data_IF_342337344405
#
_entry.id   IF_342337344405
#
_cell.length_a   1.000
_cell.length_b   1.000
_cell.length_c   1.000
_cell.angle_alpha   90.00
_cell.angle_beta   90.00
_cell.angle_gamma   90.00
#
_symmetry.space_group_name_H-M   'P 1'
#
loop_
_entity.id
_entity.type
_entity.pdbx_description
1 polymer ?
#
# COMPACT_ATOMS: atom_id res chain seq x y z
N UNK A 1 -10.84 -33.61 -61.05
CA UNK A 1 -11.10 -33.57 -59.36
C UNK A 1 -10.03 -33.33 -58.50
N UNK A 2 -10.80 -32.07 -57.73
CA UNK A 2 -9.12 -31.75 -56.56
C UNK A 2 -7.53 -32.10 -56.66
N UNK A 3 -7.40 -30.01 -57.12
CA UNK A 3 -5.27 -30.57 -57.09
C UNK A 3 -5.03 -29.92 -55.37
N UNK A 4 -4.26 -29.68 -55.53
CA UNK A 4 -2.58 -30.11 -55.43
C UNK A 4 -1.41 -29.66 -54.90
N UNK A 5 -0.53 -30.63 -54.70
CA UNK A 5 0.99 -30.17 -54.18
C UNK A 5 1.62 -30.01 -52.90
N UNK A 6 2.50 -30.47 -52.20
CA UNK A 6 3.84 -29.52 -51.73
C UNK A 6 4.96 -30.67 -51.71
N UNK A 7 5.92 -30.24 -52.47
CA UNK A 7 7.36 -30.42 -52.59
C UNK A 7 7.76 -30.17 -51.25
N UNK A 8 9.30 -30.81 -51.81
CA UNK A 8 10.36 -30.63 -50.51
C UNK A 8 11.52 -30.29 -51.09
N UNK A 9 12.74 -30.24 -51.27
CA UNK A 9 13.62 -29.44 -50.14
C UNK A 9 14.07 -28.46 -50.10
N UNK A 10 14.95 -27.46 -49.23
CA UNK A 10 16.53 -27.22 -49.32
C UNK A 10 16.37 -25.93 -48.15
N UNK A 11 17.86 -25.81 -47.23
CA UNK A 11 18.62 -25.25 -46.62
C UNK A 11 19.55 -24.10 -47.63
N UNK A 12 19.36 -23.05 -47.37
CA UNK A 12 20.52 -22.16 -47.32
C UNK A 12 20.03 -21.06 -46.35
N UNK A 13 21.20 -20.32 -45.56
CA UNK A 13 22.54 -20.18 -45.72
C UNK A 13 22.76 -18.60 -45.23
N UNK A 14 23.53 -18.49 -44.60
CA UNK A 14 23.90 -17.00 -43.26
C UNK A 14 24.03 -15.97 -44.02
N UNK A 15 23.83 -14.94 -43.66
CA UNK A 15 24.54 -13.56 -43.96
C UNK A 15 24.68 -12.78 -42.85
N UNK A 16 25.56 -12.45 -42.03
CA UNK A 16 25.47 -11.27 -41.26
C UNK A 16 26.00 -9.96 -42.15
N UNK A 17 25.36 -8.84 -41.42
CA UNK A 17 25.73 -7.38 -41.59
C UNK A 17 26.43 -6.69 -40.30
N UNK A 18 27.84 -6.35 -40.42
CA UNK A 18 27.94 -6.04 -39.53
C UNK A 18 28.20 -4.24 -39.86
N UNK A 19 27.96 -3.24 -38.94
CA UNK A 19 28.43 -2.00 -39.28
C UNK A 19 29.99 -1.78 -38.56
N UNK A 20 31.02 -1.30 -38.90
CA UNK A 20 32.63 -1.48 -39.22
C UNK A 20 32.51 -0.16 -39.34
N UNK A 21 33.48 0.56 -38.48
CA UNK A 21 34.65 1.77 -38.72
C UNK A 21 33.91 3.01 -38.70
N UNK A 22 34.48 4.30 -38.41
CA UNK A 22 36.43 4.18 -38.52
C UNK A 22 36.93 4.70 -37.44
N UNK A 23 38.09 5.33 -36.85
CA UNK A 23 38.93 5.65 -35.58
C UNK A 23 39.68 6.95 -36.31
N UNK A 24 40.20 7.73 -34.95
CA UNK A 24 41.28 8.65 -35.18
C UNK A 24 42.03 9.09 -33.56
N UNK A 25 42.83 8.79 -33.60
CA UNK A 25 44.37 9.27 -33.46
C UNK A 25 44.40 10.45 -32.26
N UNK A 26 45.48 10.04 -31.24
CA UNK A 26 46.69 10.00 -30.78
C UNK A 26 47.38 11.88 -30.79
N UNK A 27 47.90 11.98 -29.93
CA UNK A 27 49.16 13.01 -29.98
C UNK A 27 49.12 14.15 -28.98
N UNK A 28 49.64 14.42 -28.04
CA UNK A 28 51.17 14.27 -27.35
C UNK A 28 51.23 14.54 -26.42
N UNK A 29 52.65 14.46 -25.82
CA UNK A 29 53.49 14.85 -25.11
C UNK A 29 53.44 16.45 -24.03
N UNK A 30 53.82 16.14 -22.94
CA UNK A 30 54.81 15.51 -21.88
C UNK A 30 56.06 16.67 -20.85
N UNK A 31 56.39 16.30 -20.58
CA UNK A 31 57.57 16.65 -19.77
C UNK A 31 57.03 16.96 -18.41
N UNK A 32 57.71 16.60 -17.16
CA UNK A 32 59.00 16.02 -16.87
C UNK A 32 59.58 17.05 -15.72
N UNK A 33 59.89 17.16 -14.47
CA UNK A 33 60.95 17.56 -13.99
C UNK A 33 61.49 16.83 -12.36
N UNK A 34 62.19 16.17 -12.25
CA UNK A 34 62.97 16.20 -11.09
C UNK A 34 63.10 17.24 -10.36
N UNK A 35 63.56 17.54 -8.81
CA UNK A 35 64.14 17.53 -7.67
C UNK A 35 64.21 17.92 -6.46
N UNK A 36 64.34 17.93 -5.37
CA UNK A 36 65.38 17.88 -4.41
C UNK A 36 64.60 19.08 -2.91
N UNK A 37 64.95 18.66 -1.72
CA UNK A 37 65.50 19.42 -1.02
C UNK A 37 64.04 19.82 -0.08
N UNK A 38 64.19 19.79 1.24
CA UNK A 38 64.92 19.56 2.48
C UNK A 38 64.51 20.68 3.57
N UNK A 39 63.47 19.99 4.54
CA UNK A 39 64.28 20.93 5.77
C UNK A 39 62.58 21.17 6.31
N UNK A 40 62.56 20.29 7.75
CA UNK A 40 62.25 20.72 8.78
C UNK A 40 60.83 21.66 9.59
N UNK A 41 59.71 21.14 10.20
CA UNK A 41 59.53 21.83 11.16
C UNK A 41 58.04 21.31 11.32
N UNK A 42 58.05 21.17 13.08
CA UNK A 42 57.12 20.57 14.12
C UNK A 42 55.42 21.19 13.56
N UNK A 43 54.23 20.56 13.78
CA UNK A 43 54.24 20.40 14.80
C UNK A 43 52.32 19.37 14.87
N UNK A 44 52.34 18.17 15.97
CA UNK A 44 51.38 17.46 16.33
C UNK A 44 49.93 17.07 15.64
N UNK A 45 49.28 15.84 16.33
CA UNK A 45 48.82 15.01 15.38
C UNK A 45 47.72 14.47 14.78
N UNK A 46 47.38 13.70 13.33
CA UNK A 46 46.16 13.47 12.64
C UNK A 46 45.35 12.55 13.58
N UNK A 47 43.97 12.92 13.52
CA UNK A 47 42.82 11.66 14.25
C UNK A 47 42.11 10.92 13.31
N UNK A 48 41.58 10.07 13.76
CA UNK A 48 41.00 9.20 12.51
C UNK A 48 39.98 9.78 12.56
N UNK A 49 39.46 9.55 10.90
CA UNK A 49 38.49 9.95 10.20
C UNK A 49 36.50 9.59 10.34
N UNK A 50 36.05 10.00 11.04
CA UNK A 50 34.28 10.12 11.25
C UNK A 50 33.61 10.40 9.72
N UNK A 51 32.67 9.76 9.31
CA UNK A 51 31.97 9.79 8.49
C UNK A 51 30.94 10.60 8.68
N UNK A 52 30.77 10.96 7.51
CA UNK A 52 29.98 12.33 7.52
C UNK A 52 28.42 12.10 8.04
N UNK A 53 28.09 12.59 9.41
CA UNK A 53 26.37 12.49 9.98
C UNK A 53 26.37 13.81 9.02
N UNK A 54 25.11 13.85 8.23
CA UNK A 54 24.45 14.63 7.72
C UNK A 54 23.23 15.75 8.78
N UNK A 55 23.33 16.14 9.61
CA UNK A 55 22.22 17.36 10.13
C UNK A 55 21.29 17.70 9.10
N UNK A 56 20.15 17.88 9.48
CA UNK A 56 19.20 18.32 8.97
C UNK A 56 18.36 19.47 10.19
N UNK A 57 19.21 19.99 10.91
CA UNK A 57 19.14 21.62 11.62
C UNK A 57 17.24 21.89 11.54
N UNK A 58 16.05 22.05 12.70
CA UNK A 58 15.56 23.31 12.21
C UNK A 58 14.29 23.69 12.56
N UNK A 59 13.95 23.25 14.31
CA UNK A 59 12.89 23.67 14.74
C UNK A 59 12.90 25.71 14.26
N UNK A 60 11.75 25.77 13.62
CA UNK A 60 11.31 27.50 14.15
C UNK A 60 9.90 27.64 13.55
N UNK A 61 9.51 27.69 15.04
CA UNK A 61 8.18 28.16 15.25
C UNK A 61 8.26 29.71 14.29
N UNK A 62 7.86 29.91 13.80
CA UNK A 62 6.50 31.59 13.67
C UNK A 62 6.09 31.42 12.61
N UNK A 63 4.66 31.31 12.31
CA UNK A 63 4.28 32.12 11.35
C UNK A 63 3.64 30.74 9.82
N UNK A 64 2.86 30.23 10.14
CA UNK A 64 2.29 29.43 9.38
C UNK A 64 0.64 29.24 9.92
N UNK A 65 0.08 30.18 9.50
CA UNK A 65 -1.53 30.87 9.49
C UNK A 65 -1.65 30.29 7.84
N UNK A 66 -2.52 29.82 7.53
CA UNK A 66 -3.00 28.98 6.17
C UNK A 66 -2.17 27.32 5.91
N UNK A 67 -2.75 26.57 6.91
CA UNK A 67 -2.93 25.13 6.05
C UNK A 67 -3.57 24.78 5.50
N UNK A 68 -3.53 24.94 3.87
CA UNK A 68 -3.22 24.69 3.16
C UNK A 68 -3.06 22.80 2.87
N UNK A 69 -3.20 22.49 4.26
CA UNK A 69 -3.00 20.66 3.67
C UNK A 69 -3.26 20.45 2.37
N UNK A 70 -2.06 19.83 1.84
CA UNK A 70 -2.36 19.17 0.31
C UNK A 70 -2.18 17.69 0.55
N UNK A 71 -3.73 16.94 0.14
CA UNK A 71 -3.74 15.57 0.64
C UNK A 71 -2.76 15.05 -0.58
N UNK A 72 -1.68 14.30 -0.29
CA UNK A 72 -1.09 13.12 -0.80
C UNK A 72 -1.52 13.17 -2.26
N UNK A 73 -0.42 13.27 -3.18
CA UNK A 73 -0.94 12.81 -4.41
C UNK A 73 -0.68 11.16 -4.66
N UNK A 74 0.19 10.44 -4.19
CA UNK A 74 0.23 8.72 -4.13
C UNK A 74 -1.10 8.60 -2.81
N UNK A 75 -2.01 7.92 -3.43
CA UNK A 75 -2.77 6.69 -2.72
C UNK A 75 -2.43 6.33 -0.90
N UNK A 76 -1.97 6.77 -0.16
CA UNK A 76 -2.04 6.43 1.04
C UNK A 76 -2.08 4.41 1.47
N UNK A 77 -0.72 4.39 1.87
CA UNK A 77 -0.88 2.73 1.80
C UNK A 77 -1.69 2.23 3.29
N UNK A 78 -1.91 2.46 4.16
CA UNK A 78 -2.92 2.77 5.39
C UNK A 78 -3.72 3.93 5.83
N UNK A 79 -4.88 3.90 6.15
CA UNK A 79 -6.02 5.44 6.43
C UNK A 79 -6.60 5.33 7.78
N UNK A 80 -6.96 6.29 8.07
CA UNK A 80 -7.52 6.60 8.98
C UNK A 80 -8.51 5.63 9.77
N UNK A 81 -9.12 4.86 10.31
CA UNK A 81 -10.09 4.21 10.72
C UNK A 81 -11.43 4.62 10.18
N UNK A 82 -11.49 6.23 11.34
CA UNK A 82 -13.16 7.08 10.93
C UNK A 82 -13.11 7.43 9.55
N UNK A 83 -11.90 7.82 8.33
CA UNK A 83 -12.24 8.08 7.21
C UNK A 83 -13.31 7.20 6.25
N UNK A 84 -13.07 5.85 6.55
CA UNK A 84 -14.01 4.59 5.46
C UNK A 84 -15.67 5.22 6.16
N UNK A 85 -15.41 5.36 7.70
CA UNK A 85 -17.11 5.38 8.11
C UNK A 85 -17.68 6.30 7.26
N UNK A 86 -16.64 7.33 7.94
CA UNK A 86 -17.48 9.25 7.16
C UNK A 86 -17.83 8.65 6.05
N UNK A 87 -16.58 8.13 5.17
CA UNK A 87 -17.08 8.57 3.68
C UNK A 87 -18.55 7.64 3.23
N UNK A 88 -18.98 6.46 3.85
CA UNK A 88 -20.20 5.42 4.19
C UNK A 88 -20.99 5.79 4.66
N UNK A 89 -20.97 7.16 5.85
CA UNK A 89 -22.25 7.74 6.35
C UNK A 89 -22.54 8.71 5.09
N UNK A 90 -21.86 9.52 4.33
CA UNK A 90 -22.25 10.40 3.52
C UNK A 90 -23.10 9.73 2.23
N UNK A 91 -22.13 8.65 1.66
CA UNK A 91 -22.69 7.95 0.36
C UNK A 91 -23.69 7.27 0.46
N UNK A 92 -24.32 6.54 1.87
CA UNK A 92 -25.53 6.09 2.69
C UNK A 92 -26.42 6.89 2.88
N UNK A 93 -26.20 8.60 3.39
CA UNK A 93 -27.03 9.52 3.59
C UNK A 93 -27.52 9.80 1.90
N UNK A 94 -27.00 9.88 1.03
CA UNK A 94 -27.33 10.05 -0.37
C UNK A 94 -28.20 9.20 -0.98
N UNK A 95 -27.70 8.12 -0.83
CA UNK A 95 -28.51 7.13 -1.50
C UNK A 95 -29.60 6.88 -1.01
N UNK A 96 -30.02 6.75 0.42
CA UNK A 96 -30.78 7.23 1.22
C UNK A 96 -31.95 8.15 0.83
N UNK A 97 -31.53 9.36 0.82
CA UNK A 97 -32.29 10.75 0.26
C UNK A 97 -32.10 10.36 -1.25
N UNK A 98 -31.80 9.88 -2.06
CA UNK A 98 -32.00 9.77 -3.63
C UNK A 98 -33.55 8.83 -3.82
N UNK A 99 -32.99 8.17 -2.59
CA UNK A 99 -34.46 6.99 -2.23
C UNK A 99 -35.86 7.57 -2.16
N UNK A 100 -35.37 8.30 -1.24
CA UNK A 100 -36.83 9.21 -0.95
C UNK A 100 -37.35 9.58 -1.39
N UNK A 101 -36.61 10.84 -2.43
CA UNK A 101 -36.83 11.25 -2.99
C UNK A 101 -37.41 11.24 -4.27
N UNK A 102 -36.56 10.03 -4.87
CA UNK A 102 -36.26 9.43 -6.19
C UNK A 102 -35.71 10.32 -7.17
N UNK A 103 -34.81 11.23 -6.55
CA UNK A 103 -33.59 11.86 -7.63
C UNK A 103 -33.07 11.03 -7.95
N UNK A 104 -32.67 10.58 -9.42
CA UNK A 104 -31.46 10.16 -10.20
C UNK A 104 -30.33 10.86 -9.86
N UNK A 105 -30.12 12.24 -10.40
CA UNK A 105 -28.89 13.26 -9.91
C UNK A 105 -28.15 12.96 -8.72
N UNK A 106 -29.11 12.42 -7.36
CA UNK A 106 -28.09 12.34 -6.32
C UNK A 106 -27.33 10.62 -6.45
N UNK A 107 -27.83 9.83 -6.79
CA UNK A 107 -27.42 8.26 -7.40
C UNK A 107 -25.94 8.67 -8.30
N UNK A 108 -26.28 9.69 -9.55
CA UNK A 108 -25.28 9.76 -9.86
C UNK A 108 -23.98 11.06 -8.87
N UNK A 109 -24.62 11.94 -8.46
CA UNK A 109 -23.21 12.22 -7.06
C UNK A 109 -22.95 11.53 -6.37
N UNK A 110 -23.76 10.48 -5.75
CA UNK A 110 -22.77 9.48 -4.74
C UNK A 110 -21.98 8.36 -5.54
N UNK A 111 -22.18 8.21 -6.65
CA UNK A 111 -21.40 7.39 -7.57
C UNK A 111 -19.70 7.97 -8.04
N UNK A 112 -20.43 9.68 -8.18
CA UNK A 112 -18.95 10.54 -8.45
C UNK A 112 -17.75 10.71 -7.20
N UNK A 113 -18.42 10.87 -6.39
CA UNK A 113 -17.68 10.93 -5.06
C UNK A 113 -17.01 9.68 -4.57
N UNK A 114 -17.86 8.38 -4.72
CA UNK A 114 -16.65 7.37 -4.66
C UNK A 114 -15.72 7.30 -6.01
N UNK A 115 -16.01 7.60 -6.99
CA UNK A 115 -14.76 6.86 -8.38
C UNK A 115 -13.94 8.05 -7.58
N UNK A 116 -14.11 9.54 -7.41
CA UNK A 116 -13.23 10.42 -7.22
C UNK A 116 -12.11 9.98 -6.01
N UNK A 117 -12.83 9.53 -5.21
CA UNK A 117 -12.31 8.84 -4.20
C UNK A 117 -11.09 7.39 -4.31
N UNK A 118 -11.73 6.74 -5.03
CA UNK A 118 -10.63 5.11 -6.02
C UNK A 118 -9.49 5.83 -6.74
N UNK A 119 -9.49 7.44 -7.56
CA UNK A 119 -8.70 7.65 -8.65
C UNK A 119 -7.61 8.35 -7.59
N UNK A 120 -8.49 9.31 -6.31
CA UNK A 120 -7.11 9.58 -5.19
C UNK A 120 -7.58 10.79 -4.11
N UNK A 121 -7.23 10.50 -3.21
CA UNK A 121 -7.56 11.53 -1.98
C UNK A 121 -7.52 12.77 -2.26
N UNK A 122 -7.19 13.56 -3.10
CA UNK A 122 -6.58 15.02 -3.47
C UNK A 122 -7.90 15.37 -4.03
N UNK A 123 -8.38 14.36 -4.85
CA UNK A 123 -10.25 14.78 -5.65
C UNK A 123 -11.42 14.47 -4.63
N UNK A 124 -11.01 13.55 -3.31
CA UNK A 124 -12.11 13.51 -2.74
C UNK A 124 -13.07 14.76 -2.03
N UNK A 125 -13.99 14.70 -2.24
CA UNK A 125 -14.56 16.48 -1.71
C UNK A 125 -14.81 15.59 -0.07
N UNK A 126 -15.04 13.92 -0.24
CA UNK A 126 -15.87 13.95 1.15
C UNK A 126 -14.08 13.68 2.18
N UNK A 127 -12.47 13.34 1.63
CA UNK A 127 -11.69 13.33 1.95
C UNK A 127 -11.24 14.41 2.43
N UNK A 128 -11.50 15.46 1.39
CA UNK A 128 -11.01 17.11 2.38
C UNK A 128 -11.68 17.00 3.42
N UNK A 129 -13.15 17.18 3.53
CA UNK A 129 -14.07 17.31 4.60
C UNK A 129 -13.58 16.73 6.00
N UNK A 130 -13.24 15.36 5.88
CA UNK A 130 -13.10 14.19 6.63
C UNK A 130 -11.98 14.85 7.50
N UNK A 131 -10.56 15.82 6.71
CA UNK A 131 -9.69 15.94 6.77
C UNK A 131 -9.33 17.44 8.09
N UNK A 132 -10.68 18.00 7.80
CA UNK A 132 -10.84 19.23 8.78
C UNK A 132 -11.02 18.80 10.23
N UNK A 133 -11.24 17.66 10.56
CA UNK A 133 -11.82 16.61 12.00
C UNK A 133 -10.56 16.49 12.49
N UNK A 134 -10.32 17.28 13.80
CA UNK A 134 -9.03 17.01 14.68
C UNK A 134 -8.80 15.73 14.96
N UNK A 135 -8.81 14.48 14.68
CA UNK A 135 -9.07 13.22 14.91
C UNK A 135 -7.96 12.11 15.08
N UNK A 136 -7.13 12.29 16.34
CA UNK A 136 -5.67 11.43 15.98
C UNK A 136 -6.07 9.90 15.96
N UNK A 137 -5.66 8.88 15.10
CA UNK A 137 -5.96 7.62 15.42
C UNK A 137 -5.16 6.81 16.19
N UNK A 138 -5.03 6.05 16.91
CA UNK A 138 -4.14 4.95 17.99
C UNK A 138 -4.15 3.99 16.84
N UNK A 139 -4.68 3.50 15.81
CA UNK A 139 -4.36 2.66 14.92
C UNK A 139 -4.33 2.99 13.98
N UNK A 140 -3.42 2.32 12.35
CA UNK A 140 -4.18 2.92 10.69
C UNK A 140 -4.69 1.35 10.49
N UNK A 141 -5.63 1.78 9.58
CA UNK A 141 -6.18 0.96 8.56
C UNK A 141 -5.56 0.73 6.85
N UNK A 142 -4.86 -0.94 6.70
CA UNK A 142 -5.03 -0.94 5.39
C UNK A 142 -5.69 -0.04 4.64
N UNK A 143 -5.29 0.32 3.58
CA UNK A 143 -6.02 0.91 2.59
C UNK A 143 -6.62 0.23 1.47
N UNK A 144 -6.16 -1.66 1.10
CA UNK A 144 -6.83 -1.82 0.44
C UNK A 144 -8.01 -2.94 0.46
N UNK A 145 -8.27 -3.06 1.48
CA UNK A 145 -9.76 -3.57 1.77
C UNK A 145 -10.75 -2.93 1.27
N UNK A 146 -10.49 -1.67 1.97
CA UNK A 146 -11.30 -0.35 2.07
C UNK A 146 -11.61 0.31 0.84
N UNK A 147 -10.50 0.03 -0.52
CA UNK A 147 -10.65 0.34 -2.03
C UNK A 147 -11.86 -1.01 -2.47
N UNK A 148 -11.41 -2.30 -2.15
CA UNK A 148 -12.30 -2.84 -2.78
C UNK A 148 -13.57 -2.62 -2.45
N UNK A 149 -13.79 -2.44 -0.72
CA UNK A 149 -15.34 -2.13 -0.82
C UNK A 149 -16.12 -1.05 -1.30
N UNK A 150 -15.28 -0.15 -1.38
CA UNK A 150 -15.68 1.17 -2.20
C UNK A 150 -15.42 0.56 -4.01
N UNK A 151 -14.90 0.13 -4.72
CA UNK A 151 -15.04 -0.73 -6.00
C UNK A 151 -16.30 -1.00 -6.14
N UNK A 152 -16.76 -1.98 -5.38
CA UNK A 152 -17.91 -3.12 -5.41
C UNK A 152 -19.11 -2.06 -5.24
N UNK A 153 -19.41 -0.65 -4.77
CA UNK A 153 -20.40 0.00 -4.47
C UNK A 153 -20.50 0.95 -5.58
N UNK A 154 -19.38 1.00 -6.25
CA UNK A 154 -19.28 1.91 -7.47
C UNK A 154 -19.60 0.96 -8.56
N UNK A 155 -19.49 -0.21 -8.49
CA UNK A 155 -20.09 -0.96 -9.02
C UNK A 155 -22.02 -1.20 -9.43
N UNK A 156 -21.90 -1.43 -8.16
CA UNK A 156 -23.37 -0.92 -7.61
C UNK A 156 -24.59 -0.27 -8.29
N UNK A 157 -23.62 1.24 -7.83
CA UNK A 157 -24.27 2.73 -7.79
C UNK A 157 -24.40 2.73 -9.94
N UNK A 158 -23.16 1.88 -10.23
CA UNK A 158 -22.95 2.18 -12.46
C UNK A 158 -24.51 1.09 -12.44
N UNK A 159 -24.43 -0.15 -11.93
CA UNK A 159 -26.11 -0.75 -12.04
C UNK A 159 -27.40 -0.18 -12.07
N UNK A 160 -27.63 0.35 -10.47
CA UNK A 160 -28.39 1.30 -10.74
C UNK A 160 -28.81 2.14 -11.55
N UNK A 161 -27.95 3.15 -11.53
CA UNK A 161 -27.72 4.05 -13.09
C UNK A 161 -28.10 4.07 -14.05
N UNK A 162 -27.77 2.67 -14.36
CA UNK A 162 -28.43 2.17 -15.92
C UNK A 162 -29.69 1.51 -15.63
N UNK A 163 -30.09 1.07 -14.62
CA UNK A 163 -31.33 0.44 -15.02
C UNK A 163 -32.53 1.66 -14.22
N UNK A 164 -32.38 2.49 -13.64
CA UNK A 164 -32.43 3.83 -13.60
C UNK A 164 -33.19 4.70 -15.12
N UNK A 165 -32.18 4.64 -15.68
CA UNK A 165 -32.57 5.18 -16.61
C UNK A 165 -32.77 4.49 -18.17
N UNK A 166 -32.70 2.93 -18.20
CA UNK A 166 -33.38 1.63 -18.76
C UNK A 166 -34.81 1.62 -18.79
N UNK A 167 -35.51 2.64 -17.54
CA UNK A 167 -36.67 2.81 -17.20
C UNK A 167 -37.08 1.01 -16.39
N UNK A 168 -36.45 0.66 -15.82
CA UNK A 168 -36.59 -0.40 -14.71
C UNK A 168 -36.18 0.04 -13.52
N UNK A 169 -36.91 1.66 -13.33
CA UNK A 169 -37.05 2.33 -11.58
C UNK A 169 -36.90 1.75 -10.59
N UNK A 170 -38.04 0.97 -10.72
CA UNK A 170 -38.01 -0.12 -9.17
C UNK A 170 -37.01 -0.98 -9.23
N UNK A 171 -36.12 -1.66 -10.04
CA UNK A 171 -34.98 -2.57 -9.98
C UNK A 171 -33.82 -1.46 -9.58
N UNK A 172 -33.64 -0.26 -9.79
CA UNK A 172 -32.78 0.58 -10.00
C UNK A 172 -32.60 1.60 -8.34
N UNK A 173 -34.01 1.77 -8.08
CA UNK A 173 -33.90 1.99 -6.48
C UNK A 173 -33.67 1.00 -5.10
N UNK A 174 -34.22 -0.12 -5.37
CA UNK A 174 -33.80 -1.68 -5.04
C UNK A 174 -32.36 -1.14 -4.96
N UNK A 175 -31.70 -1.84 -6.08
CA UNK A 175 -29.84 -1.18 -5.90
C UNK A 175 -29.51 -0.32 -5.12
N UNK A 176 -30.09 1.06 -5.18
CA UNK A 176 -29.69 1.61 -4.51
C UNK A 176 -29.72 1.68 -2.75
N UNK A 177 -31.37 1.53 -2.54
CA UNK A 177 -31.24 0.88 -1.40
C UNK A 177 -30.90 0.38 -0.39
N UNK A 178 -30.53 -0.90 -1.27
CA UNK A 178 -29.55 -1.88 -0.44
C UNK A 178 -27.70 -1.63 -1.03
N UNK A 179 -27.62 -0.32 -1.48
CA UNK A 179 -26.06 0.66 -0.62
C UNK A 179 -26.38 1.26 0.20
N UNK A 180 -27.54 1.97 -0.13
CA UNK A 180 -27.71 2.88 1.40
C UNK A 180 -27.52 2.00 2.58
N UNK A 181 -28.61 0.93 2.48
CA UNK A 181 -28.09 0.12 3.97
C UNK A 181 -26.63 -0.37 4.17
N UNK A 182 -26.00 -0.88 3.35
CA UNK A 182 -24.68 -1.43 3.69
C UNK A 182 -23.91 -0.52 3.82
N UNK A 183 -24.06 0.90 3.41
CA UNK A 183 -23.15 1.80 3.76
C UNK A 183 -23.44 2.46 4.88
N UNK A 184 -24.77 2.94 5.37
CA UNK A 184 -25.56 3.27 6.81
C UNK A 184 -24.71 2.28 7.87
N UNK A 185 -25.52 0.66 7.44
CA UNK A 185 -25.11 -0.49 8.65
C UNK A 185 -22.88 -0.39 8.91
N UNK A 186 -22.54 -0.48 7.86
CA UNK A 186 -20.95 0.21 8.21
C UNK A 186 -20.36 1.35 8.95
N UNK A 187 -21.48 2.34 8.27
CA UNK A 187 -20.71 3.72 9.27
C UNK A 187 -21.23 3.65 10.92
N UNK A 188 -22.78 2.72 10.98
CA UNK A 188 -23.05 2.97 12.61
C UNK A 188 -22.11 1.58 13.27
N UNK A 189 -22.38 0.33 12.80
CA UNK A 189 -21.60 -0.74 13.30
C UNK A 189 -20.19 -0.94 13.97
N UNK A 190 -19.40 -0.20 12.77
CA UNK A 190 -17.97 0.12 12.51
C UNK A 190 -17.35 -1.04 11.32
N UNK A 191 -18.55 -2.00 11.30
CA UNK A 191 -18.08 -2.92 10.54
C UNK A 191 -18.20 -3.06 8.99
N UNK A 192 -17.16 -2.90 8.25
CA UNK A 192 -17.21 -2.97 6.85
C UNK A 192 -17.17 -4.75 6.37
N UNK A 193 -18.22 -5.08 5.80
CA UNK A 193 -18.48 -6.52 5.04
C UNK A 193 -17.83 -6.61 3.86
N UNK A 194 -17.46 -5.28 3.11
CA UNK A 194 -16.82 -5.71 2.09
C UNK A 194 -15.15 -5.81 2.67
N UNK A 195 -14.90 -5.35 3.76
CA UNK A 195 -13.47 -5.86 4.25
C UNK A 195 -13.05 -7.12 4.63
N UNK A 196 -14.14 -7.25 5.46
CA UNK A 196 -14.16 -9.01 6.41
C UNK A 196 -14.37 -9.70 4.74
N UNK A 197 -15.05 -9.49 3.53
CA UNK A 197 -15.18 -10.52 2.57
C UNK A 197 -13.35 -10.33 1.81
N UNK A 198 -12.88 -9.26 1.48
CA UNK A 198 -11.99 -9.52 0.74
C UNK A 198 -10.52 -10.12 1.87
N UNK A 199 -10.53 -10.14 2.87
CA UNK A 199 -9.71 -10.74 3.97
C UNK A 199 -9.65 -12.13 4.07
N UNK A 200 -11.29 -12.46 3.43
CA UNK A 200 -11.79 -14.49 3.60
C UNK A 200 -11.21 -14.50 2.14
N UNK A 201 -11.46 -13.80 1.07
CA UNK A 201 -11.09 -14.06 -0.43
C UNK A 201 -9.35 -14.23 -0.04
N UNK A 202 -8.56 -13.31 0.30
CA UNK A 202 -7.10 -13.27 0.08
C UNK A 202 -6.77 -14.33 0.93
N UNK A 203 -7.26 -15.00 2.45
CA UNK A 203 -7.19 -16.27 2.63
C UNK A 203 -7.13 -17.09 1.75
N UNK A 204 -8.06 -17.57 1.18
CA UNK A 204 -8.51 -19.01 0.88
C UNK A 204 -7.62 -18.71 -0.44
N UNK A 205 -6.78 -17.31 -0.95
CA UNK A 205 -6.31 -17.16 -2.29
C UNK A 205 -4.50 -17.29 -1.82
N UNK A 206 -4.71 -17.38 -0.73
CA UNK A 206 -2.80 -17.92 -0.28
C UNK A 206 -2.47 -19.03 -0.81
N UNK A 207 -1.94 -19.05 -1.43
CA UNK A 207 -0.24 -20.27 -2.13
C UNK A 207 0.69 -19.91 -1.48
N UNK A 208 1.06 -20.76 -0.36
CA UNK A 208 2.89 -20.41 -0.09
C UNK A 208 4.07 -19.93 -0.81
N UNK A 209 3.85 -19.84 -2.43
CA UNK A 209 5.02 -19.94 -3.00
C UNK A 209 4.69 -18.05 -3.49
N UNK A 210 3.68 -17.95 -3.20
CA UNK A 210 3.43 -16.30 -3.87
C UNK A 210 3.54 -15.24 -2.52
N UNK A 211 3.36 -15.54 -1.17
CA UNK A 211 3.50 -15.09 -0.27
C UNK A 211 5.38 -14.98 0.40
N UNK A 212 5.96 -16.13 -0.13
CA UNK A 212 7.42 -16.44 -0.02
C UNK A 212 8.11 -15.69 -0.76
N UNK A 213 7.34 -15.59 -2.48
CA UNK A 213 7.97 -14.24 -3.30
C UNK A 213 7.54 -13.08 -3.38
N UNK A 214 6.30 -12.85 -2.64
CA UNK A 214 6.13 -11.46 -2.21
C UNK A 214 6.76 -10.56 -1.15
N UNK A 215 7.29 -11.35 -0.45
CA UNK A 215 8.10 -11.02 0.98
C UNK A 215 9.61 -11.50 1.14
N UNK A 216 10.28 -11.68 -0.11
CA UNK A 216 11.66 -12.46 -0.40
C UNK A 216 11.71 -13.36 1.24
N UNK A 217 10.71 -14.44 1.25
CA UNK A 217 10.98 -15.21 2.50
C UNK A 217 12.09 -16.32 2.19
N UNK A 218 13.26 -16.17 2.83
CA UNK A 218 14.07 -16.86 2.69
C UNK A 218 14.28 -18.51 3.63
N UNK A 219 14.39 -19.58 3.34
CA UNK A 219 14.70 -20.52 4.56
C UNK A 219 13.35 -21.33 4.17
N UNK A 220 13.06 -22.58 5.13
CA UNK A 220 11.78 -22.91 5.25
C UNK A 220 10.84 -22.85 6.14
N UNK A 221 10.75 -21.91 6.56
CA UNK A 221 9.71 -21.50 7.44
C UNK A 221 9.49 -22.29 8.73
N UNK A 222 9.16 -21.63 9.91
CA UNK A 222 8.12 -20.73 9.92
C UNK A 222 8.49 -19.76 9.78
N UNK A 223 7.77 -18.39 9.43
CA UNK A 223 8.26 -17.12 9.76
C UNK A 223 7.52 -15.99 10.17
N UNK A 224 8.41 -15.17 10.86
CA UNK A 224 7.63 -13.94 11.56
C UNK A 224 7.52 -12.62 11.10
N UNK A 225 6.19 -12.34 10.59
CA UNK A 225 6.22 -10.98 9.60
C UNK A 225 6.06 -9.91 10.99
N UNK A 226 6.51 -8.69 11.08
CA UNK A 226 6.13 -7.81 11.60
C UNK A 226 5.60 -6.66 10.71
N UNK A 227 4.33 -6.07 10.09
CA UNK A 227 3.62 -5.45 9.32
C UNK A 227 3.64 -3.69 10.21
N UNK A 228 4.02 -2.89 9.63
CA UNK A 228 4.22 -1.04 9.94
C UNK A 228 3.82 -0.03 9.15
N UNK A 229 3.28 0.94 9.23
CA UNK A 229 3.41 1.99 8.42
C UNK A 229 3.57 3.18 9.09
N UNK A 230 4.47 4.16 8.35
CA UNK A 230 4.77 5.53 8.62
C UNK A 230 3.50 6.40 9.52
N UNK A 231 4.19 7.00 10.43
CA UNK A 231 3.39 7.89 11.55
C UNK A 231 2.20 7.08 11.88
N UNK A 232 2.85 5.82 12.55
CA UNK A 232 1.78 4.83 13.26
C UNK A 232 2.34 4.96 14.44
N UNK A 233 1.93 5.61 15.50
CA UNK A 233 2.13 5.81 16.95
C UNK A 233 2.42 4.44 18.01
N UNK A 234 1.96 3.63 17.50
CA UNK A 234 1.96 2.43 18.28
C UNK A 234 2.95 1.61 17.29
N UNK A 235 3.43 1.68 16.32
CA UNK A 235 4.51 0.73 15.96
C UNK A 235 6.04 0.15 16.19
N UNK A 236 6.36 1.13 16.76
CA UNK A 236 7.85 1.35 17.42
C UNK A 236 7.84 0.48 18.31
N UNK A 237 6.89 0.80 19.13
CA UNK A 237 6.64 -0.43 20.16
C UNK A 237 6.50 -1.23 20.10
N UNK A 238 5.38 -2.04 19.44
CA UNK A 238 5.20 -3.40 19.08
C UNK A 238 6.55 -4.06 18.13
N UNK A 239 7.06 -3.25 17.42
CA UNK A 239 8.25 -3.84 16.69
C UNK A 239 9.24 -4.03 17.79
N UNK A 240 9.60 -2.95 18.58
CA UNK A 240 10.34 -3.66 19.63
C UNK A 240 9.76 -4.72 20.50
N UNK A 241 9.01 -4.68 20.79
CA UNK A 241 8.10 -6.17 21.79
C UNK A 241 8.48 -7.26 21.21
N UNK A 242 8.10 -6.88 20.04
CA UNK A 242 8.04 -8.84 18.56
C UNK A 242 9.79 -9.09 18.67
N UNK A 243 10.75 -8.07 18.62
CA UNK A 243 11.88 -8.31 17.80
C UNK A 243 13.20 -8.27 19.75
N UNK A 244 12.08 -8.37 20.61
CA UNK A 244 12.78 -8.55 22.33
C UNK A 244 12.52 -10.12 22.67
N UNK A 245 11.16 -10.60 22.20
CA UNK A 245 10.50 -11.75 22.57
C UNK A 245 11.36 -13.11 21.59
N UNK A 246 11.70 -12.43 19.84
CA UNK A 246 12.02 -13.54 19.35
C UNK A 246 13.32 -14.27 19.34
N UNK A 247 14.14 -13.81 20.68
CA UNK A 247 15.17 -14.76 21.26
C UNK A 247 15.80 -14.95 20.25
N UNK A 248 16.40 -14.27 18.96
CA UNK A 248 17.37 -14.91 18.12
C UNK A 248 16.99 -15.34 17.23
N UNK A 249 15.57 -15.32 16.85
CA UNK A 249 14.65 -15.82 15.32
C UNK A 249 14.72 -14.88 14.81
N UNK A 250 14.65 -15.25 12.91
CA UNK A 250 14.67 -14.33 11.99
C UNK A 250 13.11 -13.68 11.87
N UNK A 251 13.37 -11.90 12.58
CA UNK A 251 11.93 -11.44 12.44
C UNK A 251 12.23 -10.76 10.66
N UNK A 252 10.92 -10.66 10.15
CA UNK A 252 11.16 -10.31 8.49
C UNK A 252 10.09 -8.65 9.22
N UNK A 253 10.86 -7.63 9.16
CA UNK A 253 9.75 -6.00 9.50
C UNK A 253 9.46 -6.17 7.51
N UNK A 254 8.50 -5.03 7.80
CA UNK A 254 7.44 -4.92 6.60
C UNK A 254 7.02 -3.84 6.83
N UNK A 255 7.33 -2.63 6.08
CA UNK A 255 6.59 -1.17 5.73
C UNK A 255 5.33 -1.13 4.90
N UNK A 256 4.27 -0.97 4.87
CA UNK A 256 3.28 -0.87 4.30
C UNK A 256 3.43 0.58 2.84
N UNK A 257 4.33 1.09 3.26
CA UNK A 257 4.72 2.10 2.32
C UNK A 257 6.09 1.57 1.28
N UNK A 258 6.84 0.61 1.80
CA UNK A 258 7.75 0.39 0.89
C UNK A 258 7.29 -1.14 0.11
N UNK A 259 6.26 -1.96 1.01
CA UNK A 259 5.63 -2.94 0.53
C UNK A 259 4.04 -2.66 0.88
N UNK A 260 3.20 -2.21 -0.18
CA UNK A 260 1.86 -1.74 -0.66
C UNK A 260 1.24 -3.23 -0.18
N UNK A 261 1.42 -4.05 -1.25
CA UNK A 261 1.74 -5.64 -0.97
C UNK A 261 0.66 -5.98 -0.35
N UNK A 262 1.75 -5.63 0.98
CA UNK A 262 0.88 -6.09 2.28
C UNK A 262 0.13 -6.20 2.76
N UNK A 263 -0.63 -4.92 2.51
CA UNK A 263 -2.23 -4.43 2.86
C UNK A 263 -3.47 -5.33 2.05
N UNK A 264 -3.18 -6.75 1.30
CA UNK A 264 -3.79 -7.40 1.30
C UNK A 264 -3.49 -8.22 2.46
N UNK A 265 -2.56 -8.53 3.46
CA UNK A 265 -2.18 -9.58 4.63
C UNK A 265 -3.93 -9.86 5.16
N UNK A 266 -4.65 -10.91 6.05
CA UNK A 266 -5.64 -10.32 6.87
C UNK A 266 -5.36 -9.87 7.71
N UNK A 267 -4.86 -8.73 8.17
CA UNK A 267 -4.73 -7.62 9.03
C UNK A 267 -5.62 -6.51 9.35
N UNK A 268 -6.03 -6.45 9.94
CA UNK A 268 -7.06 -5.19 10.68
C UNK A 268 -6.48 -3.76 10.88
N UNK A 269 -5.69 -4.19 11.06
CA UNK A 269 -5.12 -2.55 11.76
C UNK A 269 -3.58 -3.07 11.81
N UNK A 270 -2.63 -1.56 11.89
CA UNK A 270 -1.34 -1.87 12.38
C UNK A 270 -0.85 -0.81 13.71
N UNK A 271 0.16 -1.73 14.97
CA UNK A 271 0.69 -2.43 14.19
C UNK A 271 0.04 -4.26 14.01
N UNK A 272 0.56 -4.82 12.98
CA UNK A 272 0.42 -6.30 12.91
C UNK A 272 1.46 -7.19 13.28
N UNK A 273 1.37 -8.51 14.01
CA UNK A 273 2.20 -9.86 14.07
C UNK A 273 1.72 -10.28 13.43
N UNK A 274 2.07 -11.60 12.41
CA UNK A 274 1.46 -12.33 11.51
C UNK A 274 2.69 -13.67 11.26
N UNK A 275 2.77 -14.44 12.06
CA UNK A 275 3.12 -16.14 11.49
C UNK A 275 3.04 -16.76 10.35
N UNK A 276 3.43 -16.96 9.42
CA UNK A 276 3.26 -17.76 8.09
C UNK A 276 3.85 -19.16 8.50
N UNK A 277 3.44 -20.31 7.95
CA UNK A 277 3.84 -21.72 8.70
C UNK A 277 4.90 -21.98 7.53
N UNK A 278 5.27 -23.18 7.36
CA UNK A 278 5.83 -23.57 6.36
C UNK A 278 5.23 -23.98 4.74
N UNK A 279 4.07 -24.40 5.16
CA UNK A 279 2.79 -24.09 3.92
C UNK A 279 2.92 -23.29 3.64
N UNK A 280 3.12 -22.18 3.83
CA UNK A 280 2.84 -20.78 3.98
C UNK A 280 1.40 -20.42 3.82
N UNK A 281 0.81 -21.25 4.36
CA UNK A 281 -0.39 -20.42 5.18
C UNK A 281 -0.14 -19.68 6.06
N UNK A 282 -1.42 -18.47 6.27
CA UNK A 282 -0.89 -17.50 7.19
C UNK A 282 -1.82 -17.85 8.41
N UNK A 283 -0.56 -18.83 9.38
CA UNK A 283 -1.49 -18.59 10.76
C UNK A 283 -1.89 -18.01 11.74
N UNK A 284 -0.76 -17.39 13.11
CA UNK A 284 -1.46 -16.98 13.89
C UNK A 284 -1.34 -15.29 13.43
N UNK A 285 -2.67 -14.19 13.43
CA UNK A 285 -2.34 -12.86 13.33
C UNK A 285 -2.64 -12.43 14.65
N UNK A 286 -1.86 -11.02 15.04
CA UNK A 286 -2.14 -10.23 16.47
C UNK A 286 -2.22 -8.64 15.64
N UNK A 287 -3.25 -8.14 15.78
CA UNK A 287 -2.91 -6.63 15.68
C UNK A 287 -3.48 -5.63 16.27
N UNK A 288 -3.34 -4.27 16.24
CA UNK A 288 -3.44 -3.79 17.24
C UNK A 288 -2.42 -2.66 17.97
N UNK A 289 -2.73 -3.56 19.47
CA UNK A 289 -1.96 -3.02 20.64
C UNK A 289 -1.34 -4.96 20.83
N UNK A 290 -0.03 -4.43 20.77
CA UNK A 290 1.00 -5.74 21.02
C UNK A 290 1.93 -5.11 21.70
N UNK A 291 2.01 -5.87 22.95
CA UNK A 291 2.98 -5.79 23.99
C UNK A 291 4.05 -7.10 24.02
N UNK A 292 4.42 -7.44 25.43
CA UNK A 292 5.15 -8.80 25.66
C UNK A 292 4.39 -9.68 25.41
N UNK A 293 3.01 -9.96 26.13
CA UNK A 293 2.23 -11.17 25.93
C UNK A 293 2.01 -11.65 24.51
N UNK A 294 1.01 -10.67 24.08
CA UNK A 294 1.37 -10.65 22.16
C UNK A 294 2.22 -11.18 21.53
N UNK A 295 3.28 -10.61 21.56
CA UNK A 295 4.33 -11.11 21.31
C UNK A 295 5.00 -12.47 21.79
N UNK A 296 4.85 -12.72 22.94
CA UNK A 296 5.64 -13.82 23.51
C UNK A 296 4.26 -15.42 22.69
N UNK A 297 3.16 -14.73 22.74
CA UNK A 297 2.02 -15.71 22.04
C UNK A 297 2.38 -16.01 20.34
N UNK A 298 3.00 -15.04 19.92
CA UNK A 298 3.06 -15.10 18.05
C UNK A 298 4.68 -15.79 18.00
N UNK A 299 5.82 -16.24 18.87
CA UNK A 299 6.88 -16.59 19.18
C UNK A 299 6.75 -17.75 19.56
N UNK A 300 5.78 -18.20 20.09
CA UNK A 300 5.68 -19.55 20.68
C UNK A 300 4.92 -20.41 19.84
N UNK A 301 3.88 -19.30 18.72
CA UNK A 301 3.17 -20.26 17.30
C UNK A 301 4.44 -20.59 16.41
N UNK A 302 5.46 -20.15 16.54
CA UNK A 302 6.85 -20.19 15.71
C UNK A 302 7.33 -21.80 16.25
N UNK A 303 6.72 -22.69 17.04
CA UNK A 303 7.54 -23.78 17.30
C UNK A 303 8.93 -23.48 18.44
#
# INVERSE_FOLDING_TARGET
GGGPHRAPPRRIGAHARGHRRPPRVDRRRGAGHRSHGGSRGAVHPAAPGGRRDRRRTGCNSTGALVSTFPLPARTPAVVHPWAPRFAQAITGLLCLEAVLFQTIPVVVVAAAFIALALVGPRWSPVAYLFAILPVRPAELEPSKPVRFAQWIALVMLVVAIILLYSGLELAGWIVTGVVAAVALFSAISGICIGCIAWKQIVRRAGSAHDLKKAFDLQGQGPWLLVVTAPDCPRCPAARQAIHDAASGRAVVDIDLDEHPEAGALPIWSVPAGIVIEPSGDVGLVKTGRIGAPEAAELVSALG
#
